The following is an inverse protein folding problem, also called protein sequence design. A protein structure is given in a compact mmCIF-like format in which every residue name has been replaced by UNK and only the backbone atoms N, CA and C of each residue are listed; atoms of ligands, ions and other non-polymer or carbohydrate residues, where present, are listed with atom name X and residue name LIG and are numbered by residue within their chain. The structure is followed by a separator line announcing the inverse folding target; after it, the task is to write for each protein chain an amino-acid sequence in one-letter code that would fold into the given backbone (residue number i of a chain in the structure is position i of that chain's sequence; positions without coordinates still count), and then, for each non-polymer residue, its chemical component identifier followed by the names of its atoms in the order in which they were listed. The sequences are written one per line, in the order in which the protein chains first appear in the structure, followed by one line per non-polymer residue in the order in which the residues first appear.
data_IF_704307593719
#
_entry.id   IF_704307593719
#
_cell.length_a   1.000
_cell.length_b   1.000
_cell.length_c   1.000
_cell.angle_alpha   90.00
_cell.angle_beta   90.00
_cell.angle_gamma   90.00
#
_symmetry.space_group_name_H-M   'P 1'
#
loop_
_entity.id
_entity.type
_entity.pdbx_description
1 polymer ?
#
# COMPACT_ATOMS: atom_id res chain seq x y z
N UNK A 1 31.93 -16.03 -1.43
CA UNK A 1 30.34 -16.48 -1.36
C UNK A 1 29.00 -15.81 -1.29
N UNK A 2 27.87 -16.24 -2.57
CA UNK A 2 26.83 -15.56 -2.69
C UNK A 2 26.43 -14.42 -2.49
N UNK A 3 26.74 -13.49 -3.44
CA UNK A 3 25.55 -12.51 -3.12
C UNK A 3 24.36 -13.19 -3.83
N UNK A 4 23.49 -13.35 -2.97
CA UNK A 4 21.91 -13.39 -3.23
C UNK A 4 21.65 -12.03 -3.31
N UNK A 5 21.21 -12.30 -4.51
CA UNK A 5 20.43 -10.80 -5.20
C UNK A 5 18.86 -10.89 -5.05
N UNK A 6 18.24 -9.94 -4.18
CA UNK A 6 17.23 -9.75 -3.65
C UNK A 6 15.99 -10.31 -4.96
N UNK A 7 15.90 -11.24 -5.51
CA UNK A 7 14.61 -11.39 -6.74
C UNK A 7 13.39 -11.43 -6.23
N UNK A 8 13.10 -10.05 -5.73
CA UNK A 8 11.39 -10.10 -5.68
C UNK A 8 11.56 -9.16 -7.23
N UNK A 9 10.26 -10.19 -7.66
CA UNK A 9 9.63 -9.59 -9.15
C UNK A 9 10.76 -9.70 -10.10
N UNK A 10 11.47 -10.77 -9.93
CA UNK A 10 11.85 -11.22 -11.44
C UNK A 10 11.23 -10.98 -12.86
N UNK A 11 9.94 -11.62 -12.35
CA UNK A 11 8.99 -11.32 -13.69
C UNK A 11 8.15 -10.05 -13.56
N UNK A 12 7.43 -9.11 -14.14
CA UNK A 12 6.50 -8.26 -13.87
C UNK A 12 5.41 -8.88 -12.72
N UNK A 13 5.11 -7.81 -11.90
CA UNK A 13 3.90 -8.07 -10.97
C UNK A 13 2.51 -8.54 -11.50
N UNK A 14 1.83 -9.40 -11.89
CA UNK A 14 0.37 -9.97 -12.05
C UNK A 14 -0.31 -10.10 -11.13
N UNK A 15 -1.39 -9.02 -10.97
CA UNK A 15 -2.67 -9.05 -10.18
C UNK A 15 -3.85 -8.35 -10.86
N UNK A 16 -4.58 -7.90 -9.62
CA UNK A 16 -5.64 -7.32 -10.13
C UNK A 16 -5.66 -5.40 -9.04
N UNK A 17 -6.61 -4.80 -9.77
CA UNK A 17 -6.37 -3.31 -8.91
C UNK A 17 -7.73 -2.32 -9.06
N UNK A 18 -8.22 -1.71 -7.99
CA UNK A 18 -9.71 -1.39 -7.65
C UNK A 18 -9.56 -0.20 -8.74
N UNK A 19 -8.72 0.59 -8.92
CA UNK A 19 -8.87 1.64 -9.55
C UNK A 19 -9.38 2.00 -10.86
N UNK A 20 -9.17 1.50 -12.29
CA UNK A 20 -9.66 1.35 -13.06
C UNK A 20 -11.03 1.13 -13.51
N UNK A 21 -11.24 0.25 -12.78
CA UNK A 21 -12.60 -0.01 -12.77
C UNK A 21 -14.09 0.03 -11.99
N UNK A 22 -13.31 1.03 -10.67
CA UNK A 22 -14.39 1.19 -9.30
C UNK A 22 -13.86 2.65 -8.91
N UNK A 23 -12.47 3.16 -9.68
CA UNK A 23 -12.31 4.42 -9.16
C UNK A 23 -12.54 5.02 -7.65
N UNK A 24 -12.83 6.07 -7.25
CA UNK A 24 -13.44 6.02 -6.19
C UNK A 24 -14.66 6.65 -5.62
N UNK A 25 -15.53 5.05 -5.95
CA UNK A 25 -16.68 5.18 -5.37
C UNK A 25 -16.90 4.63 -4.25
N UNK A 26 -17.50 5.90 -3.20
CA UNK A 26 -17.39 5.42 -1.37
C UNK A 26 -19.09 5.28 -1.16
N UNK A 27 -19.89 5.57 -2.39
CA UNK A 27 -21.55 5.56 -1.48
C UNK A 27 -21.93 4.02 -2.00
N UNK A 28 -21.84 3.34 -0.73
CA UNK A 28 -22.20 1.90 -1.03
C UNK A 28 -23.77 1.62 -0.51
N UNK A 29 -24.60 2.69 -0.09
CA UNK A 29 -26.07 2.66 -0.01
C UNK A 29 -26.37 1.97 -1.61
N UNK A 30 -25.45 3.67 -2.53
CA UNK A 30 -26.27 3.35 -3.88
C UNK A 30 -25.49 2.42 -4.63
N UNK A 31 -24.47 2.22 -4.50
CA UNK A 31 -23.95 1.30 -5.47
C UNK A 31 -22.91 0.15 -4.54
N UNK A 32 -23.91 -0.87 -3.50
CA UNK A 32 -23.11 -2.04 -2.96
C UNK A 32 -22.08 -2.78 -3.46
N UNK A 33 -21.80 -3.01 -4.81
CA UNK A 33 -21.08 -4.05 -5.48
C UNK A 33 -19.88 -3.02 -6.16
N UNK A 34 -19.95 -1.87 -6.17
CA UNK A 34 -18.78 -1.15 -6.83
C UNK A 34 -18.06 -0.39 -5.92
N UNK A 35 -18.92 0.27 -4.51
CA UNK A 35 -18.07 1.19 -3.92
C UNK A 35 -16.94 0.29 -2.78
N UNK A 36 -15.85 0.43 -2.80
CA UNK A 36 -14.31 1.15 -2.33
C UNK A 36 -14.83 0.24 -0.95
N UNK A 37 -15.07 -0.71 -0.73
CA UNK A 37 -15.16 -1.71 0.95
C UNK A 37 -14.46 -2.83 0.63
N UNK A 38 -14.46 -3.71 2.09
CA UNK A 38 -13.94 -4.99 2.26
C UNK A 38 -14.66 -6.25 1.28
N UNK A 39 -15.63 -6.14 1.13
CA UNK A 39 -16.39 -6.97 0.52
C UNK A 39 -15.85 -7.14 -0.84
N UNK A 40 -16.08 -6.01 -1.56
CA UNK A 40 -15.36 -5.96 -2.75
C UNK A 40 -13.78 -6.89 -3.43
N UNK A 41 -13.20 -6.18 -1.87
CA UNK A 41 -11.83 -6.91 -1.83
C UNK A 41 -11.73 -8.26 -1.85
N UNK A 42 -12.49 -8.82 -0.67
CA UNK A 42 -12.98 -10.47 -0.87
C UNK A 42 -13.36 -11.01 -2.29
N UNK A 43 -14.29 -10.59 -2.59
CA UNK A 43 -14.83 -10.90 -3.69
C UNK A 43 -14.08 -11.11 -4.75
N UNK A 44 -13.22 -10.23 -4.91
CA UNK A 44 -12.36 -10.01 -6.23
C UNK A 44 -10.81 -11.32 -5.95
N UNK A 45 -10.69 -11.22 -4.41
CA UNK A 45 -9.82 -12.54 -3.98
C UNK A 45 -10.33 -13.89 -4.50
N UNK A 46 -11.48 -13.84 -3.93
CA UNK A 46 -12.47 -15.14 -4.26
C UNK A 46 -12.52 -15.55 -5.76
N UNK A 47 -12.77 -14.38 -6.73
CA UNK A 47 -12.76 -15.07 -8.14
C UNK A 47 -11.58 -14.97 -8.44
N UNK A 48 -10.61 -14.58 -8.54
CA UNK A 48 -8.74 -14.52 -9.04
C UNK A 48 -8.98 -16.32 -7.95
N UNK A 49 -9.33 -16.68 -7.69
CA UNK A 49 -8.98 -18.54 -7.18
C UNK A 49 -9.81 -19.29 -7.58
N UNK A 50 -11.15 -19.04 -7.58
CA UNK A 50 -12.47 -19.76 -7.88
C UNK A 50 -12.56 -19.63 -9.69
N UNK A 51 -11.65 -18.29 -10.39
CA UNK A 51 -11.35 -18.31 -12.23
C UNK A 51 -10.32 -19.02 -12.41
N UNK A 52 -9.24 -19.57 -11.83
CA UNK A 52 -8.05 -20.11 -12.31
C UNK A 52 -7.05 -18.86 -12.21
N UNK A 53 -7.23 -17.80 -12.68
CA UNK A 53 -6.01 -16.53 -12.14
C UNK A 53 -5.35 -16.78 -11.57
N UNK A 54 -5.09 -16.81 -10.06
CA UNK A 54 -4.07 -17.00 -9.61
C UNK A 54 -3.11 -18.07 -9.62
N UNK A 55 -3.67 -19.28 -10.62
CA UNK A 55 -3.02 -20.32 -10.51
C UNK A 55 -2.20 -19.89 -12.32
N UNK A 56 -2.63 -19.28 -12.60
CA UNK A 56 -2.24 -18.45 -14.03
C UNK A 56 -0.77 -16.93 -13.75
N UNK A 57 -1.30 -16.87 -12.46
CA UNK A 57 0.04 -16.13 -11.87
C UNK A 57 -0.32 -14.93 -11.32
N UNK A 58 -1.71 -14.82 -11.63
CA UNK A 58 -2.24 -13.17 -10.78
C UNK A 58 -2.59 -13.64 -9.46
N UNK A 59 -1.01 -13.05 -8.79
CA UNK A 59 -0.77 -13.64 -7.40
C UNK A 59 -1.58 -12.38 -6.17
N UNK A 60 -1.35 -11.13 -6.84
CA UNK A 60 -1.82 -9.98 -6.04
C UNK A 60 -3.18 -8.96 -6.13
N UNK A 61 -3.73 -8.45 -4.61
CA UNK A 61 -4.98 -8.06 -5.00
C UNK A 61 -4.52 -7.06 -4.55
N UNK A 62 -4.63 -5.46 -5.20
CA UNK A 62 -4.68 -4.21 -5.04
C UNK A 62 -5.23 -2.94 -4.56
N UNK A 63 -6.09 -2.94 -3.30
CA UNK A 63 -6.49 -1.58 -2.71
C UNK A 63 -5.60 -0.21 -3.56
N UNK A 64 -6.81 0.70 -4.16
CA UNK A 64 -6.31 1.93 -4.56
C UNK A 64 -6.49 3.10 -3.76
N UNK A 65 -6.35 4.49 -4.10
CA UNK A 65 -6.77 5.42 -3.12
C UNK A 65 -8.76 5.29 -2.86
N UNK A 66 -8.86 5.87 -1.67
CA UNK A 66 -10.00 6.49 -1.00
C UNK A 66 -10.42 4.92 -0.09
N UNK A 67 -9.88 4.33 0.55
CA UNK A 67 -9.28 3.51 1.17
C UNK A 67 -9.69 3.38 2.77
N UNK A 68 -9.08 4.67 2.79
CA UNK A 68 -8.78 5.30 4.41
C UNK A 68 -10.18 6.14 5.19
N UNK A 69 -10.41 6.53 5.89
CA UNK A 69 -10.80 7.44 6.60
C UNK A 69 -10.04 8.73 6.34
N UNK A 70 -11.01 9.96 6.56
CA UNK A 70 -10.36 11.13 6.51
C UNK A 70 -9.46 12.24 7.09
N UNK A 71 -9.33 11.52 8.37
CA UNK A 71 -8.77 11.87 9.29
C UNK A 71 -7.35 10.53 10.00
N UNK A 72 -6.36 11.31 10.22
CA UNK A 72 -5.82 10.12 10.83
C UNK A 72 -5.66 9.93 12.43
N UNK A 73 -5.11 8.67 12.64
CA UNK A 73 -5.47 8.73 14.67
C UNK A 73 -4.98 9.85 15.15
N UNK A 74 -5.53 10.78 16.00
CA UNK A 74 -5.02 12.31 16.62
C UNK A 74 -3.79 11.63 17.74
N UNK A 75 -4.14 10.56 18.49
CA UNK A 75 -2.79 9.85 19.05
C UNK A 75 -1.37 9.96 18.87
N UNK A 76 -1.44 8.70 17.36
CA UNK A 76 -0.35 7.60 16.83
C UNK A 76 -0.26 8.56 15.76
N UNK A 77 -0.87 8.66 15.00
CA UNK A 77 -0.46 9.60 13.98
C UNK A 77 -1.04 8.96 12.54
N UNK A 78 -0.90 7.51 12.89
CA UNK A 78 -1.42 6.78 11.80
C UNK A 78 -2.70 6.73 11.17
N UNK A 79 -2.66 5.96 9.93
CA UNK A 79 -3.74 5.84 9.18
C UNK A 79 -4.38 5.23 9.87
N UNK A 80 -5.86 5.59 9.32
CA UNK A 80 -7.26 4.55 9.85
C UNK A 80 -7.85 4.09 8.56
N UNK A 81 -8.15 2.91 8.82
CA UNK A 81 -9.24 2.67 6.80
C UNK A 81 -10.70 3.10 7.57
N UNK A 82 -11.52 3.00 6.82
CA UNK A 82 -12.96 3.45 6.94
C UNK A 82 -13.72 2.86 7.44
N UNK A 83 -13.80 3.17 9.12
CA UNK A 83 -14.86 2.09 9.51
C UNK A 83 -15.98 1.24 9.24
N UNK A 84 -16.32 2.12 8.61
CA UNK A 84 -17.77 1.73 8.23
C UNK A 84 -17.37 0.63 6.69
N UNK A 85 -16.49 0.82 5.61
CA UNK A 85 -16.49 0.20 4.85
C UNK A 85 -15.29 -0.88 4.64
N UNK A 86 -14.07 -0.75 5.77
CA UNK A 86 -13.25 -1.78 6.02
C UNK A 86 -13.51 -1.94 7.81
N UNK A 87 -14.53 -2.74 8.06
CA UNK A 87 -15.11 -2.66 9.49
C UNK A 87 -14.34 -3.40 10.05
N UNK A 88 -13.44 -4.90 9.84
CA UNK A 88 -12.24 -5.56 9.86
C UNK A 88 -10.86 -5.27 9.88
N UNK A 89 -10.36 -4.36 9.03
CA UNK A 89 -9.14 -3.50 9.29
C UNK A 89 -8.37 -4.24 8.20
N UNK A 90 -7.17 -3.22 7.95
CA UNK A 90 -6.60 -3.72 6.63
C UNK A 90 -5.73 -4.97 7.07
N UNK A 91 -5.34 -5.28 8.10
CA UNK A 91 -4.85 -6.11 8.61
C UNK A 91 -5.33 -7.72 8.47
N UNK A 92 -6.58 -7.77 8.98
CA UNK A 92 -7.61 -8.90 8.81
C UNK A 92 -7.75 -8.78 7.12
N UNK A 93 -7.93 -7.81 6.29
CA UNK A 93 -7.64 -8.07 4.89
C UNK A 93 -7.03 -8.79 4.06
N UNK A 94 -5.62 -8.11 4.35
CA UNK A 94 -4.00 -8.50 4.01
C UNK A 94 -4.20 -10.45 5.02
N UNK A 95 -4.79 -10.85 5.96
CA UNK A 95 -4.52 -11.85 6.16
C UNK A 95 -5.75 -12.78 5.42
N UNK A 96 -6.74 -12.51 4.91
CA UNK A 96 -7.52 -13.01 3.99
C UNK A 96 -7.63 -13.20 2.63
N UNK A 97 -6.25 -12.49 2.31
CA UNK A 97 -5.66 -12.10 1.08
C UNK A 97 -4.29 -13.86 1.22
N UNK A 98 -3.96 -13.96 2.44
CA UNK A 98 -3.26 -14.73 2.52
C UNK A 98 -2.91 -16.17 2.68
N UNK A 99 -4.55 -16.10 3.66
CA UNK A 99 -5.17 -17.60 3.34
C UNK A 99 -5.23 -17.54 1.98
N UNK A 100 -5.49 -17.25 0.43
CA UNK A 100 -5.93 -17.43 -0.25
C UNK A 100 -4.68 -17.94 -1.08
N UNK A 101 -3.42 -17.78 -1.01
CA UNK A 101 -2.66 -17.99 -1.44
C UNK A 101 -2.10 -16.42 -1.91
N UNK A 102 -2.68 -15.22 -2.03
CA UNK A 102 -2.77 -14.17 -2.58
C UNK A 102 -2.02 -13.46 -1.82
N UNK A 103 -1.43 -12.36 -2.68
CA UNK A 103 -0.53 -11.05 -1.76
C UNK A 103 -1.24 -9.80 -1.35
N UNK A 104 -1.30 -9.14 -0.94
CA UNK A 104 -2.34 -7.66 -0.37
C UNK A 104 -1.06 -6.66 -1.00
N UNK A 105 -1.72 -5.34 -2.03
CA UNK A 105 -1.19 -4.35 -1.66
C UNK A 105 -1.72 -3.18 -1.53
N UNK A 106 -1.56 -2.21 -0.97
CA UNK A 106 -2.32 -0.85 -0.35
C UNK A 106 -1.74 0.35 -1.24
N UNK A 107 -2.45 1.47 -1.23
CA UNK A 107 -2.37 2.70 -1.65
C UNK A 107 -1.55 3.43 -0.74
N UNK A 108 -0.92 4.07 -0.86
CA UNK A 108 -0.63 5.73 -0.77
C UNK A 108 -0.05 6.86 -1.47
N UNK A 109 0.09 7.85 -1.06
CA UNK A 109 0.51 9.46 -1.62
C UNK A 109 1.91 9.90 -0.76
N UNK A 110 3.12 9.91 -1.64
CA UNK A 110 4.00 10.97 -0.85
C UNK A 110 3.73 12.39 -0.14
N UNK A 111 2.81 12.73 -1.03
CA UNK A 111 2.68 14.33 -0.89
C UNK A 111 1.74 14.51 0.46
N UNK A 112 1.43 16.03 0.95
CA UNK A 112 0.53 16.13 2.09
C UNK A 112 -1.11 15.57 2.05
N UNK A 113 -1.48 15.00 0.33
CA UNK A 113 -3.02 14.33 -0.01
C UNK A 113 -2.44 13.41 -0.78
N UNK A 114 -3.73 12.49 -0.13
CA UNK A 114 -3.92 11.30 -2.35
C UNK A 114 -4.03 12.48 -3.20
N UNK A 115 -4.51 11.88 -4.36
CA UNK A 115 -4.75 12.09 -5.15
C UNK A 115 -6.49 12.67 -5.07
N UNK A 116 -7.45 11.57 -4.69
CA UNK A 116 -8.58 11.94 -3.74
C UNK A 116 -8.75 12.75 -3.09
N UNK A 117 -8.04 13.43 -2.25
CA UNK A 117 -7.39 14.31 -0.77
C UNK A 117 -7.65 13.24 0.25
N UNK A 118 -7.54 12.62 0.45
CA UNK A 118 -7.12 11.78 2.08
C UNK A 118 -5.74 12.16 2.31
N UNK A 119 -5.72 11.60 3.45
CA UNK A 119 -4.22 12.37 3.93
C UNK A 119 -3.03 11.46 3.62
N UNK A 120 -2.00 12.40 3.15
CA UNK A 120 -1.26 11.77 2.29
C UNK A 120 0.26 11.41 3.52
N UNK A 121 1.17 10.94 3.20
CA UNK A 121 2.46 10.43 3.71
C UNK A 121 3.87 11.62 4.42
N UNK A 122 3.77 12.41 3.21
CA UNK A 122 4.64 13.61 3.69
C UNK A 122 4.72 14.08 5.32
N UNK A 123 5.42 13.61 6.12
CA UNK A 123 5.84 13.91 7.23
C UNK A 123 5.62 12.75 8.13
N UNK A 124 4.61 11.98 7.95
CA UNK A 124 4.33 10.38 8.07
C UNK A 124 5.04 8.90 7.34
N UNK A 125 6.06 8.89 6.75
CA UNK A 125 6.75 8.20 5.57
C UNK A 125 7.02 6.79 7.08
N UNK A 126 7.62 6.98 8.02
CA UNK A 126 8.43 5.99 8.94
C UNK A 126 7.19 5.55 9.57
N UNK A 127 5.96 6.07 10.54
CA UNK A 127 4.47 5.68 10.62
C UNK A 127 4.08 5.16 9.66
N UNK A 128 3.56 5.19 8.74
CA UNK A 128 2.91 4.66 7.46
C UNK A 128 3.70 3.14 6.97
N UNK A 129 5.47 3.31 6.93
CA UNK A 129 5.84 2.08 6.37
C UNK A 129 5.93 1.18 7.54
N UNK A 130 5.99 1.42 8.96
CA UNK A 130 5.63 0.74 10.47
C UNK A 130 3.94 0.03 10.26
N UNK A 131 3.12 1.12 10.21
CA UNK A 131 1.82 0.63 10.03
C UNK A 131 1.51 -0.45 8.97
N UNK A 132 1.79 -0.69 8.05
CA UNK A 132 2.18 -1.37 6.66
C UNK A 132 2.64 -2.60 7.07
N UNK A 133 3.91 -2.63 7.56
CA UNK A 133 4.17 -4.20 8.12
C UNK A 133 3.57 -4.61 9.15
N UNK A 134 2.84 -3.98 10.06
CA UNK A 134 2.05 -4.53 11.32
C UNK A 134 1.07 -4.67 10.99
N UNK A 135 0.39 -3.94 9.40
CA UNK A 135 -0.77 -4.80 8.76
C UNK A 135 -0.25 -6.31 7.80
N UNK A 136 1.33 -6.63 7.42
CA UNK A 136 1.33 -7.61 6.98
C UNK A 136 1.06 -6.86 5.31
N UNK A 137 1.29 -6.05 4.80
CA UNK A 137 0.75 -5.50 3.30
C UNK A 137 2.61 -5.93 2.50
N UNK A 138 2.14 -6.80 1.40
CA UNK A 138 3.11 -6.66 0.68
C UNK A 138 3.51 -6.10 -0.68
N UNK A 139 2.61 -5.40 -0.94
CA UNK A 139 2.87 -4.32 -1.77
C UNK A 139 2.55 -2.55 -1.84
N UNK A 140 3.12 -1.57 -1.97
CA UNK A 140 2.58 -0.05 -1.54
C UNK A 140 2.66 0.05 -3.18
N UNK A 141 1.38 0.99 -3.44
CA UNK A 141 0.97 1.94 -4.68
C UNK A 141 2.08 3.20 -4.24
N UNK A 142 2.89 3.69 -4.71
CA UNK A 142 2.85 5.13 -3.78
C UNK A 142 2.69 6.01 -5.15
N UNK A 143 2.42 7.15 -5.10
CA UNK A 143 1.37 8.01 -5.84
C UNK A 143 2.34 9.38 -5.32
N UNK A 144 2.30 10.44 -6.31
CA UNK A 144 2.66 11.34 -6.35
C UNK A 144 2.15 12.81 -6.45
N UNK A 145 0.53 12.83 -6.03
CA UNK A 145 0.08 13.93 -6.20
C UNK A 145 0.26 15.06 -4.52
N UNK A 146 0.35 16.17 -4.80
CA UNK A 146 0.04 17.24 -3.34
C UNK A 146 1.41 17.31 -3.20
N UNK A 147 2.42 16.51 -3.72
CA UNK A 147 3.96 16.95 -3.36
C UNK A 147 4.42 18.61 -3.87
N UNK A 148 5.60 18.89 -2.74
CA UNK A 148 6.23 20.00 -3.37
C UNK A 148 7.18 19.48 -4.66
N UNK A 149 7.82 19.52 -5.55
CA UNK A 149 8.75 19.23 -6.47
C UNK A 149 10.06 19.52 -5.81
N UNK A 150 10.31 20.61 -5.03
CA UNK A 150 11.34 21.22 -4.79
C UNK A 150 12.06 20.59 -3.49
N UNK A 151 11.00 19.78 -2.77
CA UNK A 151 11.55 19.30 -1.78
C UNK A 151 11.75 17.59 -2.11
N UNK A 152 11.81 17.26 -3.32
CA UNK A 152 12.18 16.14 -3.87
C UNK A 152 13.76 15.59 -3.94
N UNK A 153 14.37 14.76 -3.29
CA UNK A 153 15.39 14.43 -3.25
C UNK A 153 15.82 14.35 -5.26
N UNK A 154 17.09 15.07 -5.46
CA UNK A 154 17.52 15.03 -6.80
C UNK A 154 17.63 13.21 -6.97
N UNK A 155 16.45 13.27 -7.68
CA UNK A 155 16.80 11.57 -7.77
C UNK A 155 15.43 11.15 -7.77
N UNK A 156 14.47 11.96 -7.25
CA UNK A 156 13.00 11.38 -7.07
C UNK A 156 12.49 11.07 -6.13
N UNK A 157 11.51 10.00 -6.06
CA UNK A 157 11.39 9.31 -4.29
C UNK A 157 12.37 8.66 -3.64
N UNK A 158 12.83 9.09 -2.58
CA UNK A 158 13.53 8.28 -1.92
C UNK A 158 13.32 6.55 -1.85
N UNK A 159 13.97 5.91 -2.69
CA UNK A 159 13.45 4.67 -2.36
C UNK A 159 13.53 4.07 -1.28
N UNK A 160 12.45 3.95 -0.18
CA UNK A 160 12.01 3.31 0.96
C UNK A 160 12.58 1.92 0.58
N UNK A 161 13.17 0.98 1.86
CA UNK A 161 14.00 -0.10 2.10
C UNK A 161 14.97 -0.18 1.35
N UNK A 162 16.18 0.72 1.54
CA UNK A 162 17.81 0.21 1.50
C UNK A 162 18.02 -0.52 2.76
N UNK A 163 17.93 -1.95 2.89
CA UNK A 163 19.19 -2.65 3.91
C UNK A 163 19.52 -1.85 4.42
N UNK A 164 19.94 -2.25 6.03
CA UNK A 164 21.01 -1.86 6.55
C UNK A 164 21.85 -1.75 6.01
N UNK A 165 22.98 -0.31 5.71
CA UNK A 165 24.69 -0.02 6.21
C UNK A 165 24.88 1.10 5.40
N UNK A 166 25.30 1.53 5.83
CA UNK A 166 26.00 3.03 5.14
C UNK A 166 25.49 3.87 4.79
N UNK A 167 25.38 5.11 6.31
CA UNK A 167 25.76 6.28 6.36
C UNK A 167 25.39 7.55 5.23
N UNK A 168 24.06 8.13 5.54
CA UNK A 168 24.15 9.67 5.57
C UNK A 168 23.02 10.12 6.60
N UNK A 169 23.10 11.03 7.64
CA UNK A 169 22.70 11.75 8.18
C UNK A 169 22.63 11.19 10.14
N UNK A 170 23.32 12.53 10.88
CA UNK A 170 23.33 12.10 11.87
C UNK A 170 23.13 10.73 13.14
N UNK A 171 23.82 10.22 13.27
CA UNK A 171 23.96 9.45 14.43
C UNK A 171 23.19 9.64 15.67
N UNK A 172 22.31 8.52 16.04
CA UNK A 172 21.82 8.30 17.29
C UNK A 172 20.84 8.27 17.18
N UNK A 173 19.73 7.28 16.65
CA UNK A 173 18.29 6.84 16.83
C UNK A 173 17.86 5.65 15.84
N UNK A 174 19.13 4.46 15.35
CA UNK A 174 19.01 3.08 14.65
C UNK A 174 19.96 2.16 15.55
N UNK A 175 19.52 1.79 16.36
CA UNK A 175 19.53 0.65 17.47
C UNK A 175 18.56 -0.10 17.76
N UNK A 176 17.56 -0.79 17.43
CA UNK A 176 16.95 -1.72 17.86
C UNK A 176 15.48 -1.49 17.31
N UNK A 177 15.66 -2.32 15.85
CA UNK A 177 14.27 -3.44 15.30
C UNK A 177 14.91 -4.18 14.57
N UNK A 178 14.33 -5.66 14.61
CA UNK A 178 15.00 -6.33 13.28
C UNK A 178 13.72 -6.94 12.72
N UNK A 179 12.79 -6.17 12.25
CA UNK A 179 11.49 -6.53 12.31
C UNK A 179 10.79 -5.98 10.68
N UNK A 180 11.95 -5.84 9.67
CA UNK A 180 11.06 -4.97 8.68
C UNK A 180 11.14 -5.60 7.16
N UNK A 181 11.41 -6.22 6.66
CA UNK A 181 10.75 -7.69 5.45
C UNK A 181 10.61 -6.10 4.40
N UNK A 182 11.18 -6.14 3.19
CA UNK A 182 11.12 -5.03 2.06
C UNK A 182 10.07 -5.08 1.57
N UNK A 183 8.97 -3.76 1.50
CA UNK A 183 7.82 -3.56 0.58
C UNK A 183 8.24 -3.61 -0.87
N UNK A 184 7.64 -3.64 -1.77
CA UNK A 184 7.88 -3.14 -3.16
C UNK A 184 7.00 -2.33 -3.23
N UNK A 185 7.53 -0.92 -3.55
CA UNK A 185 6.87 0.31 -4.01
C UNK A 185 6.81 0.24 -5.90
N UNK A 186 6.00 0.56 -6.15
CA UNK A 186 5.24 0.93 -7.36
C UNK A 186 4.68 2.54 -7.54
N UNK A 187 6.31 3.05 -8.07
CA UNK A 187 5.65 4.56 -8.04
C UNK A 187 4.83 4.85 -9.36
N UNK A 188 3.84 5.38 -9.53
CA UNK A 188 3.51 5.95 -10.39
C UNK A 188 2.97 7.75 -10.61
N UNK A 189 3.52 7.81 -11.72
CA UNK A 189 3.14 9.48 -12.27
C UNK A 189 2.31 9.67 -12.68
N UNK A 190 0.98 9.78 -12.04
CA UNK A 190 0.24 10.65 -12.62
C UNK A 190 0.80 12.30 -12.70
N UNK A 191 1.15 12.02 -14.22
CA UNK A 191 0.85 13.32 -15.19
C UNK A 191 0.08 14.13 -15.42
N UNK A 192 -0.51 15.51 -14.30
CA UNK A 192 -1.55 16.26 -14.96
C UNK A 192 -0.99 17.31 -16.00
#
# INVERSE_FOLDING_TARGET
MKYNEFAFFRTPPMGWMSWTAFYCQMDCVKYPRKCINENLYMEMANALVVGGYRDAGYVSVHVDDCWMGRVRDPVTGRLVADPIRFPSGMHNLARYMHARGLKFGIYEDYGTKTCAGFPGSLGHLQVDANTFAEWEVDYLKLDGCNVDTDLMPAGGFPIYFRTSTASCLSKNVFERSEAVETFLILITFNFH
#
